data_IF_774980182203
#
_entry.id   IF_774980182203
#
_cell.length_a   1.000
_cell.length_b   1.000
_cell.length_c   1.000
_cell.angle_alpha   90.00
_cell.angle_beta   90.00
_cell.angle_gamma   90.00
#
_symmetry.space_group_name_H-M   'P 1'
#
loop_
_entity.id
_entity.type
_entity.pdbx_description
1 polymer ?
#
# COMPACT_ATOMS: atom_id res chain seq x y z
N UNK A 1 33.41 -56.09 -6.54
CA UNK A 1 32.91 -55.95 -7.62
C UNK A 1 31.78 -54.04 -7.57
N UNK A 2 32.31 -53.15 -8.25
CA UNK A 2 31.76 -51.95 -8.06
C UNK A 2 31.01 -51.57 -9.23
N UNK A 3 29.22 -52.11 -9.01
CA UNK A 3 28.33 -51.62 -9.89
C UNK A 3 28.14 -49.76 -10.11
N UNK A 4 28.87 -49.61 -10.85
CA UNK A 4 28.64 -47.89 -11.33
C UNK A 4 27.13 -48.09 -11.71
N UNK A 5 26.27 -47.88 -10.95
CA UNK A 5 24.97 -47.25 -11.09
C UNK A 5 25.02 -45.92 -12.30
N UNK A 6 24.88 -46.29 -13.76
CA UNK A 6 24.94 -45.47 -14.36
C UNK A 6 23.36 -45.05 -15.09
N UNK A 7 22.78 -44.21 -14.40
CA UNK A 7 21.66 -43.62 -14.20
C UNK A 7 22.06 -42.87 -15.99
N UNK A 8 20.74 -42.75 -16.44
CA UNK A 8 20.53 -42.25 -17.99
C UNK A 8 20.25 -40.84 -17.45
N UNK A 9 21.34 -39.73 -18.31
CA UNK A 9 20.36 -37.99 -18.10
C UNK A 9 19.30 -38.27 -17.75
N UNK A 10 18.55 -38.48 -18.68
CA UNK A 10 17.45 -38.21 -18.99
C UNK A 10 16.51 -38.76 -17.41
N UNK A 11 16.73 -39.93 -17.36
CA UNK A 11 15.83 -40.58 -16.07
C UNK A 11 16.72 -39.75 -14.52
N UNK A 12 17.65 -39.18 -14.51
CA UNK A 12 18.56 -38.19 -13.75
C UNK A 12 17.35 -36.99 -13.70
N UNK A 13 17.08 -36.18 -14.65
CA UNK A 13 16.43 -35.09 -14.95
C UNK A 13 15.17 -35.14 -14.81
N UNK A 14 14.36 -36.61 -15.04
CA UNK A 14 13.29 -36.59 -14.64
C UNK A 14 13.10 -36.93 -12.93
N UNK A 15 13.97 -37.26 -11.87
CA UNK A 15 14.09 -37.72 -10.79
C UNK A 15 13.76 -36.08 -9.95
N UNK A 16 14.89 -35.53 -10.60
CA UNK A 16 15.68 -33.94 -10.29
C UNK A 16 14.36 -33.30 -10.39
N UNK A 17 13.73 -33.20 -11.64
CA UNK A 17 12.50 -32.47 -11.64
C UNK A 17 11.51 -32.76 -10.62
N UNK A 18 11.10 -34.08 -10.93
CA UNK A 18 9.79 -34.39 -9.91
C UNK A 18 10.46 -34.33 -7.90
N UNK A 19 11.71 -34.96 -7.91
CA UNK A 19 12.26 -33.86 -6.42
C UNK A 19 12.09 -32.39 -6.44
N UNK A 20 12.63 -31.58 -6.68
CA UNK A 20 12.21 -30.30 -7.29
C UNK A 20 10.78 -29.39 -6.83
N UNK A 21 9.97 -30.17 -7.41
CA UNK A 21 8.68 -30.15 -7.53
C UNK A 21 8.08 -30.37 -6.23
N UNK A 22 7.95 -31.52 -6.15
CA UNK A 22 7.61 -31.62 -4.30
C UNK A 22 8.36 -31.15 -3.18
N UNK A 23 9.47 -30.46 -3.41
CA UNK A 23 10.49 -29.74 -2.48
C UNK A 23 9.46 -28.64 -2.37
N UNK A 24 9.55 -27.90 -3.87
CA UNK A 24 8.72 -26.85 -3.74
C UNK A 24 7.35 -26.68 -3.10
N UNK A 25 6.70 -27.59 -3.27
CA UNK A 25 5.33 -27.46 -2.77
C UNK A 25 5.44 -27.96 -1.30
N UNK A 26 6.37 -28.81 -0.49
CA UNK A 26 6.00 -29.44 0.75
C UNK A 26 7.08 -28.04 2.02
N UNK A 27 8.37 -27.91 0.92
CA UNK A 27 9.00 -26.38 1.98
C UNK A 27 8.93 -25.13 1.95
N UNK A 28 8.84 -24.84 0.53
CA UNK A 28 8.31 -23.23 0.28
C UNK A 28 6.74 -23.02 0.78
N UNK A 29 6.43 -22.10 1.61
CA UNK A 29 5.44 -21.93 1.98
C UNK A 29 4.53 -21.02 0.89
N UNK A 30 3.80 -21.75 -0.03
CA UNK A 30 2.74 -20.29 -0.65
C UNK A 30 1.74 -20.09 -0.47
N UNK A 31 1.95 -20.27 1.10
CA UNK A 31 0.80 -19.65 1.67
C UNK A 31 0.55 -18.45 1.90
N UNK A 32 1.89 -17.57 1.77
CA UNK A 32 1.32 -16.17 1.30
C UNK A 32 1.44 -15.71 -0.34
N UNK A 33 1.33 -16.66 -1.04
CA UNK A 33 1.29 -16.49 -2.61
C UNK A 33 -0.30 -16.25 -3.20
N UNK A 34 -0.78 -14.93 -3.11
CA UNK A 34 -2.31 -14.90 -3.85
C UNK A 34 -2.44 -14.76 -5.35
N UNK A 35 -2.77 -15.52 -5.81
CA UNK A 35 -3.04 -15.33 -7.42
C UNK A 35 -3.35 -13.68 -7.73
N UNK A 36 -2.45 -13.03 -8.39
CA UNK A 36 -2.80 -11.79 -8.53
C UNK A 36 -3.37 -11.83 -9.98
N UNK A 37 -4.81 -11.77 -10.32
CA UNK A 37 -5.52 -11.15 -11.65
C UNK A 37 -5.10 -9.84 -12.32
N UNK A 38 -4.66 -9.43 -13.37
CA UNK A 38 -4.73 -8.10 -14.30
C UNK A 38 -5.29 -7.48 -13.58
N UNK A 39 -6.77 -7.60 -13.54
CA UNK A 39 -8.00 -7.16 -13.23
C UNK A 39 -9.00 -7.44 -11.99
N UNK A 40 -8.54 -8.47 -11.54
CA UNK A 40 -9.07 -8.56 -9.72
C UNK A 40 -9.15 -7.31 -8.68
N UNK A 41 -9.90 -7.64 -7.76
CA UNK A 41 -10.25 -6.76 -6.71
C UNK A 41 -8.79 -6.12 -6.47
N UNK A 42 -8.45 -4.89 -7.06
CA UNK A 42 -7.09 -4.28 -6.83
C UNK A 42 -7.38 -3.72 -5.77
N UNK A 43 -6.18 -3.82 -4.45
CA UNK A 43 -6.15 -3.63 -3.34
C UNK A 43 -6.46 -1.81 -3.07
N UNK A 44 -6.55 -1.15 -4.15
CA UNK A 44 -6.86 0.27 -4.32
C UNK A 44 -8.35 0.37 -4.46
N UNK A 45 -8.78 -0.18 -4.72
CA UNK A 45 -10.70 -0.68 -4.26
C UNK A 45 -11.12 0.25 -3.22
N UNK A 46 -9.97 -0.05 -1.90
CA UNK A 46 -10.33 0.19 -0.71
C UNK A 46 -10.02 1.29 -0.03
N UNK A 47 -10.33 2.56 0.45
CA UNK A 47 -9.38 3.23 0.76
C UNK A 47 -7.98 3.38 1.45
N UNK A 48 -6.94 3.43 1.65
CA UNK A 48 -5.80 2.23 2.20
C UNK A 48 -5.97 3.09 3.85
N UNK A 49 -6.10 4.13 3.94
CA UNK A 49 -6.10 4.67 5.50
C UNK A 49 -7.49 4.96 5.47
N UNK A 50 -8.09 4.55 7.45
CA UNK A 50 -9.09 4.85 8.10
C UNK A 50 -9.23 6.35 8.51
N UNK A 51 -10.13 6.97 8.26
CA UNK A 51 -10.04 8.49 8.74
C UNK A 51 -11.06 8.62 9.89
N UNK A 52 -9.75 8.91 10.94
CA UNK A 52 -9.63 9.36 12.30
C UNK A 52 -10.18 10.48 12.64
N UNK A 53 -9.65 11.65 12.35
CA UNK A 53 -10.05 12.49 12.97
C UNK A 53 -9.92 14.06 11.74
N UNK A 54 -10.21 15.09 12.00
CA UNK A 54 -10.54 16.63 11.26
C UNK A 54 -9.53 17.44 12.09
N UNK A 55 -8.64 17.74 12.23
CA UNK A 55 -8.09 18.87 12.79
C UNK A 55 -8.05 20.22 12.01
N UNK A 56 -8.33 21.49 12.90
CA UNK A 56 -8.97 22.31 12.75
C UNK A 56 -7.24 23.10 12.37
N UNK A 57 -7.14 23.82 11.36
CA UNK A 57 -5.69 24.55 10.96
C UNK A 57 -6.00 25.43 10.34
N UNK A 58 -4.96 26.35 10.03
CA UNK A 58 -4.59 27.70 9.56
C UNK A 58 -3.65 27.92 8.63
N UNK A 59 -3.46 28.24 7.37
CA UNK A 59 -2.66 28.17 6.37
C UNK A 59 -1.24 29.14 6.71
N UNK A 60 -0.34 28.59 7.18
CA UNK A 60 0.61 30.21 7.68
C UNK A 60 1.78 30.00 6.42
N UNK A 61 2.21 29.02 5.78
CA UNK A 61 2.99 28.39 5.06
C UNK A 61 2.70 29.12 3.83
N UNK A 62 2.26 29.01 3.08
CA UNK A 62 1.81 28.93 1.53
C UNK A 62 2.02 30.70 0.86
N UNK A 63 1.12 31.73 1.89
CA UNK A 63 1.02 33.12 2.24
C UNK A 63 0.47 33.74 3.15
N UNK A 64 0.27 34.78 3.08
CA UNK A 64 -0.09 35.59 3.85
C UNK A 64 -1.60 36.19 4.16
N UNK A 65 -2.35 34.97 3.61
CA UNK A 65 -3.58 34.86 3.51
C UNK A 65 -4.65 34.50 4.65
N UNK A 66 -3.70 33.41 5.35
CA UNK A 66 -4.55 32.78 6.70
C UNK A 66 -5.56 31.37 6.66
N UNK A 67 -5.82 31.04 5.28
CA UNK A 67 -7.15 30.19 4.77
C UNK A 67 -7.26 29.48 5.75
N UNK A 68 -8.19 28.85 6.40
CA UNK A 68 -8.83 28.21 7.51
C UNK A 68 -9.36 26.68 6.90
N UNK A 69 -8.58 26.02 7.24
CA UNK A 69 -9.24 24.89 6.67
C UNK A 69 -8.78 23.39 7.92
N UNK A 70 -9.43 21.91 7.15
CA UNK A 70 -9.60 20.71 7.99
C UNK A 70 -8.51 20.01 7.68
N UNK A 71 -7.26 19.16 8.40
CA UNK A 71 -6.13 18.31 7.93
C UNK A 71 -7.32 17.24 8.61
N UNK A 72 -7.72 16.15 7.34
CA UNK A 72 -8.27 14.91 7.04
C UNK A 72 -7.02 14.42 8.03
N UNK A 73 -7.04 13.74 9.01
CA UNK A 73 -5.95 12.66 9.59
C UNK A 73 -6.53 11.48 9.15
N UNK A 74 -6.14 10.50 8.60
CA UNK A 74 -6.23 8.61 8.58
C UNK A 74 -5.28 8.19 8.95
N UNK A 75 -6.10 7.08 9.64
CA UNK A 75 -4.96 5.84 10.20
C UNK A 75 -4.65 4.95 9.54
N UNK A 76 -3.45 4.12 9.08
CA UNK A 76 -2.99 3.22 8.28
C UNK A 76 -3.60 1.65 8.87
N UNK A 77 -4.38 0.99 8.42
CA UNK A 77 -4.83 -0.09 9.83
C UNK A 77 -2.99 -1.45 9.63
N UNK A 78 -2.53 -1.39 8.30
CA UNK A 78 -1.47 -1.89 8.36
C UNK A 78 -0.44 -1.38 9.74
N UNK A 79 -0.08 -0.65 9.59
CA UNK A 79 0.92 0.33 10.83
C UNK A 79 0.71 0.96 12.09
N UNK A 80 -0.53 1.18 11.90
CA UNK A 80 -1.35 1.85 12.89
C UNK A 80 -0.80 3.80 13.32
N UNK A 81 -0.33 3.85 11.79
CA UNK A 81 0.51 5.51 12.25
C UNK A 81 -0.87 6.44 11.51
N UNK A 82 -0.75 7.12 11.86
CA UNK A 82 -1.16 8.89 11.67
C UNK A 82 -0.74 9.34 10.74
N UNK A 83 -1.22 9.34 9.47
CA UNK A 83 -1.23 10.67 8.65
C UNK A 83 -2.03 11.50 7.80
N UNK A 84 -1.49 12.80 7.81
CA UNK A 84 -2.63 13.92 7.15
C UNK A 84 -2.46 12.92 5.65
N UNK A 85 -3.83 13.00 5.01
CA UNK A 85 -4.26 12.47 4.04
C UNK A 85 -4.58 13.63 2.94
N UNK A 86 -5.35 14.64 3.64
CA UNK A 86 -5.94 16.22 2.94
C UNK A 86 -6.02 16.58 3.74
N UNK A 87 -6.66 18.20 2.71
CA UNK A 87 -7.12 19.11 3.57
C UNK A 87 -8.88 19.40 3.16
N UNK A 88 -9.23 19.82 3.47
CA UNK A 88 -10.89 20.11 3.31
C UNK A 88 -11.00 22.01 3.94
N UNK A 89 -11.95 22.74 3.10
CA UNK A 89 -11.74 23.94 3.20
C UNK A 89 -12.62 23.87 4.36
N UNK A 90 -12.96 25.58 4.82
CA UNK A 90 -13.83 25.57 6.12
C UNK A 90 -14.98 26.63 5.63
N UNK A 91 -15.90 26.10 5.30
CA UNK A 91 -17.05 26.86 4.96
C UNK A 91 -17.30 28.33 5.74
N UNK A 92 -17.10 28.04 7.25
CA UNK A 92 -17.35 28.78 7.80
C UNK A 92 -16.37 30.49 7.79
N UNK A 93 -15.31 30.00 7.06
CA UNK A 93 -14.36 31.06 7.38
C UNK A 93 -14.54 32.18 6.40
N UNK A 94 -14.14 33.30 7.18
CA UNK A 94 -14.62 34.76 6.29
C UNK A 94 -13.50 34.90 4.67
N UNK A 95 -12.13 34.47 5.07
CA UNK A 95 -11.70 34.35 3.66
C UNK A 95 -11.41 33.55 2.72
N UNK A 96 -11.82 32.52 2.67
CA UNK A 96 -11.76 31.04 1.87
C UNK A 96 -13.21 30.08 1.75
N UNK A 97 -14.06 30.80 2.46
CA UNK A 97 -15.33 30.38 2.12
C UNK A 97 -15.40 28.91 1.68
N UNK A 98 -14.70 27.96 2.48
CA UNK A 98 -15.12 26.44 2.35
C UNK A 98 -13.66 26.17 0.91
N UNK A 99 -13.03 27.13 0.18
CA UNK A 99 -12.03 26.62 -0.63
C UNK A 99 -10.88 27.20 -0.09
N UNK A 100 -9.69 26.39 -0.79
CA UNK A 100 -8.15 26.84 -0.37
C UNK A 100 -7.28 26.24 -2.12
N UNK A 101 -6.22 27.37 -2.08
CA UNK A 101 -5.33 27.29 -2.94
C UNK A 101 -4.50 26.09 -3.31
N UNK A 102 -3.87 25.29 -4.52
CA UNK A 102 -3.23 24.98 -4.63
C UNK A 102 -2.01 24.58 -3.50
N UNK A 103 -1.42 25.56 -2.92
CA UNK A 103 -0.37 25.63 -2.42
C UNK A 103 -0.82 25.32 -0.72
N UNK A 104 -1.39 24.99 -0.61
CA UNK A 104 -2.14 24.77 0.82
C UNK A 104 -2.48 23.13 0.43
N UNK A 105 -2.75 22.90 -0.61
CA UNK A 105 -2.87 21.17 -0.66
C UNK A 105 -1.82 20.80 -0.44
N UNK A 106 -0.46 21.35 -0.74
CA UNK A 106 1.04 20.90 -0.64
C UNK A 106 1.63 20.79 0.44
N UNK A 107 0.51 21.50 1.14
CA UNK A 107 0.79 20.95 2.97
C UNK A 107 0.88 19.74 3.75
N UNK A 108 0.13 18.85 2.84
CA UNK A 108 0.12 17.31 3.15
C UNK A 108 0.56 16.37 2.49
N UNK A 109 1.62 17.02 1.91
CA UNK A 109 2.92 16.23 1.26
C UNK A 109 3.86 15.57 2.46
#
# INVERSE_FOLDING_TARGET
MEEKFKIPRRSFLKLAGATGIATAMTAFPFRNMQAAWAFGDHPQEKPPYQINKKVLQVCARACEIDCAYKVVVGVDPATGLERALTIEGRPEDPISHGKFCIKAMGFVD
#
